data_IF_892262058312
#
_entry.id   IF_892262058312
#
_cell.length_a   1.000
_cell.length_b   1.000
_cell.length_c   1.000
_cell.angle_alpha   90.00
_cell.angle_beta   90.00
_cell.angle_gamma   90.00
#
_symmetry.space_group_name_H-M   'P 1'
#
loop_
_entity.id
_entity.type
_entity.pdbx_description
1 polymer ?
#
# COMPACT_ATOMS: atom_id res chain seq x y z
N UNK A 1 -4.28 21.92 1.16
CA UNK A 1 -5.26 22.27 0.62
C UNK A 1 -5.89 20.74 0.44
N UNK A 2 -7.33 20.50 0.84
CA UNK A 2 -8.09 19.60 0.94
C UNK A 2 -8.66 19.79 -0.36
N UNK A 3 -8.20 18.75 -1.53
CA UNK A 3 -8.69 17.87 -3.05
C UNK A 3 -10.38 17.45 -2.41
N UNK A 4 -10.98 18.80 -2.01
CA UNK A 4 -12.28 18.45 -2.41
C UNK A 4 -13.08 19.13 -4.22
N UNK A 5 -12.60 18.23 -5.12
CA UNK A 5 -12.86 18.45 -6.39
C UNK A 5 -14.34 17.54 -7.15
N UNK A 6 -14.77 17.04 -5.95
CA UNK A 6 -16.05 15.87 -6.45
C UNK A 6 -17.21 16.28 -5.59
N UNK A 7 -18.06 16.46 -6.17
CA UNK A 7 -19.62 16.15 -5.98
C UNK A 7 -20.12 14.88 -5.12
N UNK A 8 -21.02 15.23 -3.82
CA UNK A 8 -20.74 13.13 -4.09
C UNK A 8 -22.35 12.64 -4.72
N UNK A 9 -22.64 13.55 -5.76
CA UNK A 9 -23.65 13.49 -6.77
C UNK A 9 -22.74 12.77 -8.12
N UNK A 10 -24.14 11.76 -8.29
CA UNK A 10 -23.57 10.62 -9.82
C UNK A 10 -24.54 11.45 -11.06
N UNK A 11 -24.07 11.63 -12.14
CA UNK A 11 -25.14 11.46 -13.42
C UNK A 11 -26.05 10.72 -13.12
N UNK A 12 -27.54 10.81 -13.75
CA UNK A 12 -28.63 9.83 -13.71
C UNK A 12 -28.76 9.01 -12.55
N UNK A 13 -28.60 9.68 -10.77
CA UNK A 13 -28.39 9.39 -9.76
C UNK A 13 -29.39 8.01 -9.35
N UNK A 14 -30.76 7.95 -10.17
CA UNK A 14 -31.37 6.85 -9.96
C UNK A 14 -30.93 5.64 -10.43
N UNK A 15 -30.58 5.93 -11.51
CA UNK A 15 -30.18 4.94 -12.21
C UNK A 15 -29.26 3.58 -11.29
N UNK A 16 -28.29 4.97 -11.01
CA UNK A 16 -26.72 4.37 -10.81
C UNK A 16 -27.15 3.71 -9.48
N UNK A 17 -27.89 4.15 -8.49
CA UNK A 17 -28.72 4.02 -7.07
C UNK A 17 -28.94 2.21 -7.75
N UNK A 18 -30.19 2.22 -8.66
CA UNK A 18 -30.84 1.04 -8.86
C UNK A 18 -29.24 0.16 -9.14
N UNK A 19 -28.19 0.38 -9.94
CA UNK A 19 -27.41 -0.83 -9.79
C UNK A 19 -26.38 -1.55 -8.99
N UNK A 20 -26.29 0.10 -7.66
CA UNK A 20 -25.51 -0.42 -6.99
C UNK A 20 -26.29 -1.17 -5.47
N UNK A 21 -27.90 -0.93 -5.84
CA UNK A 21 -28.86 -1.45 -4.55
C UNK A 21 -28.64 -2.88 -3.86
N UNK A 22 -27.90 -3.94 -4.72
CA UNK A 22 -28.18 -5.44 -4.57
C UNK A 22 -25.77 -5.56 -4.10
N UNK A 23 -25.29 -4.86 -4.13
CA UNK A 23 -24.50 -5.08 -3.89
C UNK A 23 -23.93 -4.86 -2.09
N UNK A 24 -23.10 -5.50 -1.62
CA UNK A 24 -22.39 -5.66 0.07
C UNK A 24 -21.75 -4.11 -0.09
N UNK A 25 -21.67 -3.43 1.18
CA UNK A 25 -21.42 -1.98 1.72
C UNK A 25 -20.11 -1.66 0.88
N UNK A 26 -19.16 -2.89 1.19
CA UNK A 26 -17.91 -2.73 0.37
C UNK A 26 -17.78 -2.23 -1.39
N UNK A 27 -18.42 -3.40 -1.38
CA UNK A 27 -18.36 -3.57 -3.08
C UNK A 27 -19.46 -2.09 -3.31
N UNK A 28 -20.03 -1.63 -2.67
CA UNK A 28 -21.37 -0.14 -3.11
C UNK A 28 -20.36 0.72 -3.18
N UNK A 29 -19.56 0.84 -1.87
CA UNK A 29 -18.72 2.01 -1.35
C UNK A 29 -17.52 1.75 -2.69
N UNK A 30 -16.64 1.15 -2.94
CA UNK A 30 -15.57 1.27 -3.95
C UNK A 30 -16.44 1.35 -5.35
N UNK A 31 -17.55 0.89 -6.08
CA UNK A 31 -18.26 1.34 -7.27
C UNK A 31 -18.74 2.63 -7.30
N UNK A 32 -19.16 3.04 -6.14
CA UNK A 32 -19.43 4.83 -5.99
C UNK A 32 -18.52 5.68 -6.40
N UNK A 33 -17.52 5.31 -6.04
CA UNK A 33 -16.31 6.09 -6.14
C UNK A 33 -15.87 6.14 -7.50
N UNK A 34 -15.84 5.48 -8.07
CA UNK A 34 -15.79 5.29 -10.01
C UNK A 34 -16.75 6.36 -10.49
N UNK A 35 -18.16 5.70 -10.15
CA UNK A 35 -19.50 6.42 -10.36
C UNK A 35 -19.29 7.55 -10.40
N UNK A 36 -19.32 8.21 -8.97
CA UNK A 36 -18.88 9.37 -8.70
C UNK A 36 -17.80 9.83 -9.39
N UNK A 37 -16.59 9.82 -9.71
CA UNK A 37 -15.83 10.15 -10.41
C UNK A 37 -15.99 10.29 -12.73
N UNK A 38 -16.82 9.46 -12.41
CA UNK A 38 -17.32 9.72 -13.85
C UNK A 38 -18.43 10.55 -14.40
N UNK A 39 -19.41 11.16 -13.30
CA UNK A 39 -19.95 12.24 -13.53
C UNK A 39 -19.29 13.62 -14.79
N UNK A 40 -18.10 13.89 -14.06
CA UNK A 40 -17.18 14.53 -14.12
C UNK A 40 -16.67 14.69 -15.69
N UNK A 41 -17.01 13.40 -16.52
CA UNK A 41 -17.10 13.31 -18.09
C UNK A 41 -18.25 13.28 -18.73
N UNK A 42 -18.67 12.28 -17.73
CA UNK A 42 -20.76 12.23 -18.49
C UNK A 42 -21.41 13.77 -18.71
N UNK A 43 -21.24 14.22 -17.81
CA UNK A 43 -21.79 16.21 -17.94
C UNK A 43 -20.91 16.43 -18.65
N UNK A 44 -19.57 16.19 -19.56
CA UNK A 44 -19.10 17.05 -20.41
C UNK A 44 -19.56 16.70 -21.75
N UNK A 45 -20.12 15.36 -22.02
CA UNK A 45 -20.28 13.61 -23.16
C UNK A 45 -21.82 14.57 -23.27
N UNK A 46 -22.28 14.90 -22.15
CA UNK A 46 -24.53 14.81 -21.53
C UNK A 46 -24.25 13.49 -21.94
N UNK A 47 -23.87 12.58 -22.11
CA UNK A 47 -24.07 10.93 -21.41
C UNK A 47 -23.39 10.24 -20.40
N UNK A 48 -24.34 9.20 -20.11
CA UNK A 48 -24.29 8.33 -18.92
C UNK A 48 -23.26 7.50 -19.18
N UNK A 49 -22.37 6.93 -18.95
CA UNK A 49 -21.47 5.99 -18.49
C UNK A 49 -21.52 4.60 -19.35
N UNK A 50 -22.77 4.22 -19.34
CA UNK A 50 -23.03 3.35 -19.96
C UNK A 50 -23.14 3.40 -21.26
N UNK A 51 -23.44 4.63 -21.75
CA UNK A 51 -23.65 5.04 -23.28
C UNK A 51 -22.14 5.33 -23.66
N UNK A 52 -20.80 4.98 -23.02
CA UNK A 52 -19.74 5.76 -23.79
C UNK A 52 -19.06 4.59 -24.24
N UNK A 53 -18.48 5.22 -25.57
CA UNK A 53 -17.13 4.21 -26.38
C UNK A 53 -15.93 4.02 -25.93
N UNK A 54 -15.08 3.54 -26.45
CA UNK A 54 -13.98 3.17 -25.75
C UNK A 54 -12.72 3.93 -25.29
N UNK A 55 -13.21 5.38 -25.99
CA UNK A 55 -12.41 6.51 -26.03
C UNK A 55 -12.58 7.17 -24.84
N UNK A 56 -13.59 7.77 -25.19
CA UNK A 56 -14.33 8.39 -23.63
C UNK A 56 -13.99 7.34 -22.35
N UNK A 57 -14.13 5.76 -22.34
CA UNK A 57 -13.53 4.44 -21.43
C UNK A 57 -11.77 5.24 -20.85
N UNK A 58 -11.52 5.07 -21.88
CA UNK A 58 -9.61 5.66 -21.65
C UNK A 58 -9.56 6.89 -20.93
N UNK A 59 -10.65 7.75 -21.49
CA UNK A 59 -10.24 9.44 -21.09
C UNK A 59 -10.64 8.81 -19.46
N UNK A 60 -11.89 8.13 -19.12
CA UNK A 60 -12.52 8.44 -17.73
C UNK A 60 -11.09 7.35 -16.90
N UNK A 61 -10.23 6.31 -17.39
CA UNK A 61 -9.47 5.61 -16.96
C UNK A 61 -8.47 6.53 -16.50
N UNK A 62 -7.98 7.47 -17.65
CA UNK A 62 -6.70 8.39 -17.13
C UNK A 62 -7.08 9.23 -16.12
N UNK A 63 -8.15 9.60 -16.40
CA UNK A 63 -8.75 11.01 -15.18
C UNK A 63 -8.65 10.25 -14.02
N UNK A 64 -8.74 9.00 -13.62
CA UNK A 64 -9.24 7.89 -12.38
C UNK A 64 -7.85 8.05 -11.64
N UNK A 65 -6.53 8.47 -12.74
CA UNK A 65 -5.27 8.20 -12.63
C UNK A 65 -4.82 6.98 -11.69
N UNK A 66 -5.39 6.02 -12.11
CA UNK A 66 -4.63 4.10 -11.29
C UNK A 66 -3.07 4.35 -11.41
N UNK A 67 -2.37 4.52 -10.17
CA UNK A 67 -1.25 4.33 -9.50
C UNK A 67 -0.53 2.79 -9.95
N UNK A 68 -1.22 1.70 -10.07
CA UNK A 68 -1.04 0.27 -10.20
C UNK A 68 -2.18 -0.17 -11.49
N UNK A 69 -1.69 -1.29 -12.17
CA UNK A 69 -2.15 -2.36 -12.64
C UNK A 69 -3.40 -2.73 -12.29
N UNK A 70 -3.19 -3.54 -10.99
CA UNK A 70 -4.77 -3.42 -9.96
C UNK A 70 -5.36 -2.65 -9.76
N UNK A 71 -5.06 -1.58 -9.52
CA UNK A 71 -6.23 -0.66 -9.44
C UNK A 71 -6.57 0.36 -10.81
N UNK A 72 -5.97 0.24 -12.19
CA UNK A 72 -6.49 -0.05 -13.32
C UNK A 72 -7.61 -0.89 -14.04
N UNK A 73 -7.04 -2.33 -13.50
CA UNK A 73 -8.37 -3.35 -13.88
C UNK A 73 -9.70 -2.93 -12.89
N UNK A 74 -9.53 -2.97 -11.44
CA UNK A 74 -11.00 -2.82 -11.02
C UNK A 74 -11.67 -2.01 -11.19
N UNK A 75 -11.21 -0.61 -11.47
CA UNK A 75 -11.75 0.40 -12.28
C UNK A 75 -12.65 0.10 -13.20
N UNK A 76 -11.87 -0.59 -14.48
CA UNK A 76 -12.40 -1.06 -15.88
C UNK A 76 -13.25 -2.21 -15.22
N UNK A 77 -12.56 -3.17 -14.50
CA UNK A 77 -14.09 -4.13 -14.60
C UNK A 77 -15.80 -3.52 -13.56
N UNK A 78 -15.18 -2.30 -12.76
CA UNK A 78 -16.36 -1.88 -11.86
C UNK A 78 -17.47 -0.76 -13.60
N UNK A 79 -16.66 -0.45 -14.56
CA UNK A 79 -17.34 0.14 -15.54
C UNK A 79 -17.80 -0.74 -16.45
N UNK A 80 -16.98 -1.89 -16.65
CA UNK A 80 -17.54 -3.28 -17.56
C UNK A 80 -18.60 -3.22 -16.95
N UNK A 81 -18.87 -3.96 -15.77
CA UNK A 81 -19.83 -4.43 -15.22
C UNK A 81 -21.17 -3.61 -15.03
N UNK A 82 -21.03 -2.21 -14.57
CA UNK A 82 -21.71 -1.08 -14.91
C UNK A 82 -22.86 -1.21 -16.27
N UNK A 83 -21.85 -1.36 -17.33
CA UNK A 83 -21.80 -1.20 -18.78
C UNK A 83 -22.62 -2.56 -19.10
N UNK A 84 -22.57 -3.92 -18.62
CA UNK A 84 -23.17 -5.21 -18.76
C UNK A 84 -24.79 -5.10 -17.87
N UNK A 85 -24.95 -4.50 -16.63
CA UNK A 85 -26.11 -4.57 -16.47
C UNK A 85 -26.86 -3.54 -16.95
N UNK A 86 -26.41 -2.31 -17.20
CA UNK A 86 -27.06 -1.48 -18.22
C UNK A 86 -27.51 -2.15 -19.92
N UNK A 87 -26.81 -2.97 -19.87
CA UNK A 87 -27.07 -3.80 -21.22
C UNK A 87 -28.80 -4.41 -21.09
N UNK A 88 -28.49 -5.36 -19.75
CA UNK A 88 -29.38 -6.39 -19.45
C UNK A 88 -30.85 -5.25 -18.83
N UNK A 89 -30.66 -4.43 -18.40
CA UNK A 89 -31.99 -3.36 -17.81
C UNK A 89 -32.28 -2.52 -19.12
N UNK A 90 -31.42 -2.75 -20.85
CA UNK A 90 -31.91 -2.43 -22.21
C UNK A 90 -32.01 -0.80 -22.20
N UNK A 91 -30.85 -0.03 -21.34
CA UNK A 91 -30.73 1.46 -20.94
C UNK A 91 -29.83 1.32 -22.25
N UNK A 92 -29.13 0.69 -22.91
CA UNK A 92 -28.25 0.97 -23.66
C UNK A 92 -28.29 1.30 -25.29
N UNK A 93 -27.97 1.67 -25.86
CA UNK A 93 -28.60 1.15 -27.58
C UNK A 93 -27.88 -0.26 -28.17
N UNK A 94 -26.82 0.25 -27.88
CA UNK A 94 -25.39 -0.97 -28.22
C UNK A 94 -25.79 -1.91 -27.19
N UNK A 95 -25.97 -3.53 -27.96
CA UNK A 95 -25.78 -4.41 -27.06
C UNK A 95 -24.10 -5.16 -26.87
N UNK A 96 -23.24 -4.16 -27.22
CA UNK A 96 -21.93 -4.39 -26.77
C UNK A 96 -21.23 -3.31 -26.25
N UNK A 97 -20.50 -4.02 -24.74
CA UNK A 97 -19.31 -3.30 -23.63
C UNK A 97 -18.37 -2.94 -24.59
N UNK A 98 -17.33 -2.08 -24.89
CA UNK A 98 -16.67 -1.80 -25.33
C UNK A 98 -15.68 -2.02 -24.75
N UNK A 99 -15.33 -2.71 -23.67
CA UNK A 99 -14.13 -3.35 -22.99
C UNK A 99 -14.27 -4.65 -23.16
N UNK A 100 -15.09 -5.51 -23.82
CA UNK A 100 -15.31 -6.72 -24.36
C UNK A 100 -14.15 -7.00 -25.47
N UNK A 101 -13.86 -6.10 -26.03
CA UNK A 101 -13.01 -6.09 -26.83
C UNK A 101 -11.51 -6.05 -26.78
N UNK A 102 -11.19 -5.32 -25.81
CA UNK A 102 -9.89 -5.29 -25.28
C UNK A 102 -9.11 -6.98 -24.41
N UNK A 103 -7.98 -6.69 -25.21
CA UNK A 103 -7.12 -7.90 -25.21
C UNK A 103 -5.81 -7.49 -24.48
N UNK A 104 -5.82 -8.12 -23.95
CA UNK A 104 -3.92 -8.20 -23.25
C UNK A 104 -4.09 -7.44 -22.57
N UNK A 105 -2.45 -7.14 -21.46
CA UNK A 105 -2.04 -5.98 -20.56
C UNK A 105 -1.82 -4.67 -21.27
N UNK A 106 -1.05 -4.41 -22.11
CA UNK A 106 -0.90 -2.94 -23.04
C UNK A 106 -2.03 -2.31 -22.29
N UNK A 107 -3.11 -2.35 -22.70
CA UNK A 107 -4.25 -1.35 -22.56
C UNK A 107 -3.93 -1.40 -20.91
N UNK A 108 -3.94 -1.63 -20.33
CA UNK A 108 -4.36 -1.67 -18.87
C UNK A 108 -2.85 -0.31 -18.34
N UNK A 109 -1.66 -0.82 -18.76
CA UNK A 109 -0.26 -0.24 -18.95
C UNK A 109 -0.42 0.97 -19.61
N UNK A 110 -1.02 1.41 -20.60
CA UNK A 110 -1.14 2.41 -20.83
C UNK A 110 -2.00 3.72 -20.23
N UNK A 111 -2.74 3.12 -19.55
CA UNK A 111 -3.57 4.09 -18.56
C UNK A 111 -3.14 4.17 -17.07
N UNK A 112 -2.30 3.11 -16.68
CA UNK A 112 -1.43 3.62 -15.72
C UNK A 112 -0.29 5.00 -15.51
N UNK A 113 -0.75 5.75 -14.38
CA UNK A 113 -0.16 6.96 -14.02
C UNK A 113 1.17 6.64 -13.22
N UNK A 114 2.30 6.77 -13.89
CA UNK A 114 3.40 6.25 -14.19
C UNK A 114 4.37 8.25 -13.36
N UNK A 115 3.73 8.97 -12.96
CA UNK A 115 4.22 10.40 -13.07
C UNK A 115 4.72 10.50 -11.92
N UNK A 116 4.80 9.33 -10.47
CA UNK A 116 5.00 9.59 -9.38
C UNK A 116 5.51 8.28 -8.99
N UNK A 117 7.05 8.20 -8.11
CA UNK A 117 7.38 6.77 -8.25
C UNK A 117 7.20 5.86 -7.20
N UNK A 118 6.66 4.87 -7.32
CA UNK A 118 5.83 4.04 -6.52
C UNK A 118 6.91 3.00 -5.79
N UNK A 119 8.24 2.70 -5.54
CA UNK A 119 8.76 1.81 -5.81
C UNK A 119 10.18 2.34 -5.29
N UNK A 120 11.10 2.23 -4.15
CA UNK A 120 12.44 2.93 -3.60
C UNK A 120 13.20 2.13 -3.61
N UNK A 121 14.36 2.46 -3.60
CA UNK A 121 15.71 1.61 -3.52
C UNK A 121 16.35 1.99 -2.27
N UNK A 122 17.69 0.89 -1.61
CA UNK A 122 17.21 0.57 -0.89
C UNK A 122 18.18 2.32 -0.13
N UNK A 123 19.00 2.77 -0.76
CA UNK A 123 19.69 4.03 -0.35
C UNK A 123 18.48 5.24 -0.13
N UNK A 124 17.39 5.04 -0.97
CA UNK A 124 16.67 5.93 -0.40
C UNK A 124 15.35 5.69 0.43
N UNK A 125 15.39 4.40 0.81
CA UNK A 125 14.69 3.95 2.10
C UNK A 125 15.75 4.20 3.22
N UNK A 126 17.20 4.74 3.75
CA UNK A 126 18.37 5.07 4.08
C UNK A 126 18.33 6.60 4.41
N UNK A 127 18.25 6.93 3.10
CA UNK A 127 18.32 8.32 3.54
C UNK A 127 16.80 9.20 4.03
N UNK A 128 15.72 8.05 3.88
CA UNK A 128 14.58 8.59 4.63
C UNK A 128 14.61 8.33 6.16
N UNK A 129 15.14 7.17 6.47
CA UNK A 129 15.35 7.06 7.72
C UNK A 129 16.60 7.19 8.53
N UNK A 130 17.33 7.70 7.71
CA UNK A 130 18.56 8.42 8.46
C UNK A 130 18.20 9.93 8.80
N UNK A 131 17.46 10.52 7.99
CA UNK A 131 17.03 11.82 8.22
C UNK A 131 16.05 12.16 9.40
N UNK A 132 15.25 11.17 9.80
CA UNK A 132 14.41 10.81 10.98
C UNK A 132 15.33 10.85 12.54
N UNK A 133 14.38 11.71 13.70
CA UNK A 133 15.23 12.37 15.02
C UNK A 133 14.68 10.79 15.65
N UNK A 134 13.46 9.93 15.35
CA UNK A 134 12.78 9.18 15.97
C UNK A 134 12.96 7.68 15.48
N UNK A 135 14.28 7.35 16.28
CA UNK A 135 14.75 5.97 15.65
C UNK A 135 13.23 4.56 15.73
N UNK A 136 11.93 5.21 16.59
CA UNK A 136 10.85 4.73 16.13
C UNK A 136 10.27 4.19 14.84
N UNK A 137 10.54 5.27 14.23
CA UNK A 137 9.91 6.17 12.84
C UNK A 137 10.61 5.57 12.28
N UNK A 138 12.56 5.30 11.85
CA UNK A 138 13.37 4.39 11.30
C UNK A 138 13.19 3.19 10.84
N UNK A 139 12.97 2.45 12.24
CA UNK A 139 12.76 1.08 12.40
C UNK A 139 11.38 0.58 11.85
N UNK A 140 10.37 1.31 12.15
CA UNK A 140 9.31 0.88 11.36
C UNK A 140 9.05 0.81 9.70
N UNK A 141 9.90 1.71 9.18
CA UNK A 141 10.14 1.81 8.03
C UNK A 141 11.23 0.77 7.44
N UNK A 142 12.22 0.85 8.06
CA UNK A 142 13.20 -0.02 7.83
C UNK A 142 12.28 -1.59 8.03
N UNK A 143 11.81 -1.77 9.29
CA UNK A 143 11.06 -3.12 9.26
C UNK A 143 10.05 -3.58 8.44
N UNK A 144 9.12 -2.50 7.96
CA UNK A 144 8.27 -2.96 7.11
C UNK A 144 9.13 -2.96 5.47
N UNK A 145 10.34 -2.60 5.57
CA UNK A 145 10.95 -2.85 3.69
C UNK A 145 11.83 -3.87 4.28
N UNK A 146 12.27 -4.79 5.39
CA UNK A 146 12.70 -5.90 5.59
C UNK A 146 11.76 -7.08 5.66
N UNK A 147 10.56 -6.89 5.93
CA UNK A 147 8.90 -7.92 5.73
C UNK A 147 8.54 -7.86 6.85
N UNK A 148 8.84 -7.58 7.99
CA UNK A 148 7.97 -6.96 9.64
C UNK A 148 7.20 -6.11 9.22
N UNK A 149 5.79 -6.40 9.09
CA UNK A 149 4.81 -6.22 8.51
C UNK A 149 3.13 -6.97 9.68
N UNK A 150 2.69 -7.48 9.07
CA UNK A 150 1.54 -8.86 9.40
C UNK A 150 0.55 -8.14 9.17
N UNK A 151 -0.86 -8.63 9.42
CA UNK A 151 -1.91 -8.09 9.13
C UNK A 151 -2.13 -7.01 10.31
N UNK A 152 -2.93 -5.78 9.87
CA UNK A 152 -2.98 -4.68 10.48
C UNK A 152 -1.72 -4.06 11.47
N UNK A 153 -0.64 -4.42 10.94
CA UNK A 153 0.75 -3.62 11.43
C UNK A 153 1.19 -4.62 12.58
N UNK A 154 0.88 -5.69 12.95
CA UNK A 154 0.39 -6.38 14.17
C UNK A 154 2.22 -7.12 14.26
N UNK A 155 2.82 -7.79 13.26
CA UNK A 155 4.60 -8.21 13.40
C UNK A 155 5.38 -7.17 14.38
N UNK A 156 4.85 -5.89 13.62
CA UNK A 156 5.92 -4.32 14.54
C UNK A 156 5.23 -4.71 15.46
N UNK A 157 3.71 -4.36 16.04
CA UNK A 157 3.54 -3.71 17.19
C UNK A 157 3.55 -4.55 18.18
N UNK A 158 3.38 -6.31 18.02
CA UNK A 158 4.31 -7.05 18.67
C UNK A 158 5.40 -7.35 19.13
N UNK A 159 6.37 -6.71 18.79
CA UNK A 159 7.93 -6.72 18.93
C UNK A 159 8.08 -6.26 20.01
N UNK A 160 8.86 -7.56 20.71
CA UNK A 160 8.87 -6.76 22.30
C UNK A 160 10.18 -6.10 22.65
N UNK A 161 11.36 -5.55 23.58
CA UNK A 161 12.30 -5.61 23.84
C UNK A 161 13.45 -6.28 24.30
N UNK A 162 12.97 -7.88 25.12
CA UNK A 162 13.10 -9.07 25.27
C UNK A 162 13.74 -9.77 24.30
N UNK A 163 13.22 -9.24 22.71
CA UNK A 163 13.67 -10.22 21.81
C UNK A 163 14.60 -9.88 20.68
N UNK A 164 15.09 -8.06 21.48
CA UNK A 164 16.18 -7.66 20.65
C UNK A 164 17.57 -8.19 21.22
N UNK A 165 18.27 -8.53 20.13
CA UNK A 165 19.94 -9.14 20.35
C UNK A 165 20.67 -9.07 19.13
N UNK A 166 21.84 -7.59 19.60
CA UNK A 166 22.58 -7.46 18.79
C UNK A 166 23.93 -8.55 18.00
N UNK A 167 23.72 -9.44 18.50
CA UNK A 167 24.38 -10.67 18.24
C UNK A 167 23.40 -12.33 17.34
N UNK A 168 22.03 -11.60 17.54
CA UNK A 168 20.85 -12.75 16.92
C UNK A 168 20.78 -11.66 15.67
N UNK A 169 20.90 -11.79 14.56
CA UNK A 169 19.70 -10.90 13.54
C UNK A 169 18.44 -11.73 13.25
N UNK A 170 17.66 -12.14 14.40
CA UNK A 170 16.77 -12.98 13.64
C UNK A 170 15.71 -12.85 14.95
N UNK A 171 14.74 -12.73 14.17
CA UNK A 171 13.16 -11.70 14.88
C UNK A 171 12.42 -13.24 14.78
N UNK A 172 11.71 -13.01 16.12
CA UNK A 172 10.15 -14.07 15.84
C UNK A 172 9.26 -13.24 16.26
N UNK A 173 8.65 -13.14 14.77
CA UNK A 173 7.20 -12.10 14.56
C UNK A 173 6.30 -13.02 14.86
N UNK A 174 4.97 -11.97 15.41
CA UNK A 174 3.23 -12.14 15.81
C UNK A 174 2.69 -11.77 14.98
N UNK A 175 1.96 -12.69 14.01
CA UNK A 175 0.66 -12.12 13.29
C UNK A 175 -0.58 -12.51 14.24
N UNK A 176 -1.28 -11.33 14.06
CA UNK A 176 -2.28 -11.34 14.65
C UNK A 176 -3.87 -10.95 13.72
N UNK A 177 -5.05 -12.16 12.90
CA UNK A 177 -6.06 -11.91 12.30
C UNK A 177 -6.77 -12.42 13.06
N UNK A 178 -8.26 -11.49 12.87
CA UNK A 178 -9.26 -11.62 13.65
C UNK A 178 -9.32 -13.18 14.78
N UNK A 179 -9.52 -14.51 13.49
CA UNK A 179 -9.26 -15.68 14.54
C UNK A 179 -8.22 -16.34 14.36
N UNK A 180 -6.97 -15.87 14.45
CA UNK A 180 -5.60 -17.03 13.78
C UNK A 180 -4.31 -15.81 14.41
N UNK A 181 -3.52 -16.70 14.96
CA UNK A 181 -1.98 -15.91 15.68
C UNK A 181 -1.45 -16.67 14.77
N UNK A 182 -0.22 -16.37 14.23
CA UNK A 182 0.57 -16.99 13.38
C UNK A 182 1.95 -16.30 14.06
N UNK A 183 3.05 -17.15 14.01
CA UNK A 183 4.23 -17.34 14.30
C UNK A 183 5.16 -17.69 13.28
N UNK A 184 6.24 -16.29 12.91
CA UNK A 184 7.35 -16.73 12.14
C UNK A 184 9.07 -16.08 12.37
N UNK A 185 9.74 -16.37 11.76
CA UNK A 185 11.33 -15.85 12.00
C UNK A 185 11.51 -15.18 10.77
N UNK A 186 12.46 -13.94 10.90
CA UNK A 186 12.72 -13.07 9.94
C UNK A 186 14.18 -12.81 10.67
N UNK A 187 15.04 -13.24 9.13
CA UNK A 187 16.34 -12.76 9.29
C UNK A 187 16.24 -11.40 8.71
N UNK A 188 16.86 -10.40 9.97
CA UNK A 188 17.30 -8.86 9.71
C UNK A 188 18.67 -8.24 9.28
N UNK A 189 19.14 -7.36 8.76
CA UNK A 189 19.73 -6.49 9.21
C UNK A 189 20.46 -6.15 10.32
N UNK A 190 21.99 -5.75 10.68
CA UNK A 190 22.45 -5.52 11.60
C UNK A 190 21.87 -4.18 11.96
N UNK A 191 21.73 -3.21 10.49
CA UNK A 191 21.13 -1.70 10.90
C UNK A 191 19.67 -1.47 11.48
N UNK A 192 19.37 -2.58 11.01
CA UNK A 192 17.46 -2.73 11.47
C UNK A 192 17.48 -3.33 12.99
N UNK A 193 18.35 -4.11 13.21
CA UNK A 193 18.77 -4.70 14.74
C UNK A 193 19.32 -3.35 15.80
N UNK A 194 20.21 -2.37 15.25
CA UNK A 194 20.25 -1.50 15.95
C UNK A 194 19.48 -0.10 16.08
N UNK A 195 18.25 0.09 14.89
CA UNK A 195 17.19 0.77 14.82
C UNK A 195 16.22 0.55 15.80
N UNK A 196 16.10 -0.77 15.91
CA UNK A 196 15.28 -1.43 17.26
C UNK A 196 15.49 -1.36 18.14
N UNK A 197 16.83 -1.70 19.01
CA UNK A 197 17.56 -2.08 19.93
C UNK A 197 17.42 0.04 20.67
N UNK A 198 17.73 1.32 19.39
CA UNK A 198 17.47 2.52 19.69
C UNK A 198 16.50 2.95 20.29
N UNK A 199 15.38 2.53 19.35
CA UNK A 199 13.88 2.69 19.32
C UNK A 199 13.26 1.92 21.03
N UNK A 200 14.27 0.74 21.43
CA UNK A 200 13.39 0.33 22.36
C UNK A 200 14.06 1.24 23.88
N UNK A 201 15.32 1.94 23.69
CA UNK A 201 15.97 2.45 24.64
C UNK A 201 15.22 4.41 24.66
N UNK A 202 13.99 4.39 23.65
CA UNK A 202 13.56 5.73 23.50
C UNK A 202 12.93 6.13 25.07
N UNK A 203 12.72 7.40 25.73
CA UNK A 203 12.03 7.75 26.88
C UNK A 203 10.88 8.46 25.99
N UNK A 204 11.68 9.29 24.99
CA UNK A 204 10.71 10.76 24.15
C UNK A 204 10.50 10.56 23.05
N UNK A 205 9.32 10.96 22.64
CA UNK A 205 8.94 11.36 21.21
C UNK A 205 9.02 12.40 20.84
N UNK A 206 10.37 13.18 19.90
CA UNK A 206 10.11 14.02 19.36
C UNK A 206 9.40 14.78 17.94
N UNK A 207 8.35 15.78 18.28
CA UNK A 207 7.28 16.26 17.56
C UNK A 207 8.10 16.79 16.41
N UNK A 208 7.29 16.57 15.08
CA UNK A 208 7.52 16.91 14.11
C UNK A 208 9.09 17.11 13.23
N UNK A 209 9.33 15.98 13.63
CA UNK A 209 10.97 15.33 13.33
C UNK A 209 11.87 16.28 14.06
N UNK A 210 11.53 16.63 15.38
CA UNK A 210 12.62 17.46 15.77
C UNK A 210 12.51 19.11 15.75
N UNK A 211 11.79 19.07 14.15
CA UNK A 211 11.12 20.31 14.21
C UNK A 211 9.73 21.44 14.72
N UNK A 212 9.15 21.54 16.20
CA UNK A 212 8.22 21.54 17.01
C UNK A 212 7.77 23.17 16.29
N UNK A 213 6.33 23.42 15.73
CA UNK A 213 6.06 24.83 15.48
C UNK A 213 6.41 25.63 17.22
N UNK A 214 6.57 26.56 16.55
CA UNK A 214 6.94 27.74 17.83
C UNK A 214 6.14 27.96 18.79
N UNK A 215 4.79 28.10 18.57
CA UNK A 215 3.64 27.71 19.87
C UNK A 215 3.52 26.50 20.32
N UNK A 216 3.92 25.37 19.69
CA UNK A 216 3.91 24.10 20.75
C UNK A 216 4.33 23.88 22.33
N UNK A 217 3.62 23.35 23.06
CA UNK A 217 3.69 23.69 24.30
C UNK A 217 5.27 22.97 25.05
N UNK A 218 5.42 21.72 24.25
CA UNK A 218 6.34 20.86 24.55
C UNK A 218 7.00 20.29 23.50
N UNK A 219 8.18 20.43 23.57
CA UNK A 219 9.04 19.77 21.75
C UNK A 219 8.43 18.39 21.74
N UNK A 220 8.72 17.52 22.66
CA UNK A 220 8.83 16.03 23.15
C UNK A 220 7.72 15.53 23.54
N UNK A 221 7.58 14.38 23.57
CA UNK A 221 6.07 13.87 25.02
C UNK A 221 7.01 12.75 25.02
N UNK A 222 6.25 12.14 26.39
CA UNK A 222 6.96 10.96 26.98
C UNK A 222 6.38 9.82 26.56
N UNK A 223 6.94 8.44 25.83
CA UNK A 223 6.25 7.35 25.72
C UNK A 223 5.92 6.45 26.66
N UNK A 224 5.37 5.90 26.23
CA UNK A 224 4.49 4.78 27.61
C UNK A 224 5.58 3.77 27.98
N UNK A 225 5.82 3.53 29.13
CA UNK A 225 6.84 2.81 29.45
C UNK A 225 6.04 1.43 29.51
N UNK A 226 6.35 -0.12 28.52
CA UNK A 226 6.11 -1.20 28.20
C UNK A 226 6.81 -1.97 27.38
N UNK A 227 6.43 -3.41 27.62
CA UNK A 227 7.89 -4.06 27.20
C UNK A 227 8.19 -3.96 25.77
N UNK A 228 7.19 -3.22 24.40
CA UNK A 228 7.06 -3.12 23.13
C UNK A 228 7.80 -2.09 22.82
N UNK A 229 8.94 -2.33 21.49
CA UNK A 229 9.43 -1.45 20.54
C UNK A 229 8.59 -0.54 20.28
N UNK A 230 7.75 -0.19 19.40
CA UNK A 230 7.22 0.74 19.27
C UNK A 230 5.66 1.01 20.04
N UNK A 231 6.16 2.35 20.64
CA UNK A 231 5.44 2.83 21.84
C UNK A 231 4.25 4.32 21.45
N UNK A 232 3.21 4.18 21.78
CA UNK A 232 2.56 5.57 22.07
C UNK A 232 2.98 6.37 22.91
N UNK A 233 2.33 8.03 22.79
CA UNK A 233 3.36 9.27 23.58
C UNK A 233 2.08 8.97 24.42
N UNK A 234 2.21 9.43 25.77
CA UNK A 234 1.06 9.29 26.70
C UNK A 234 -0.06 10.16 26.79
N UNK A 235 0.15 11.22 26.16
CA UNK A 235 -0.43 12.53 25.38
C UNK A 235 -1.59 12.04 24.68
N UNK A 236 -2.52 11.38 25.34
CA UNK A 236 -3.64 10.79 24.76
C UNK A 236 -4.14 9.25 24.71
N UNK A 237 -3.36 8.66 25.75
CA UNK A 237 -3.23 7.30 25.82
C UNK A 237 -4.41 6.53 26.55
N UNK A 238 -5.19 5.81 25.74
CA UNK A 238 -6.93 5.26 26.18
C UNK A 238 -6.41 3.47 27.01
N UNK A 239 -5.20 3.30 27.00
CA UNK A 239 -4.32 1.82 27.46
C UNK A 239 -2.47 2.17 27.43
N UNK A 240 -2.01 1.78 28.60
CA UNK A 240 -0.91 1.71 28.24
C UNK A 240 -0.35 0.02 28.13
N UNK A 241 -0.58 -0.33 27.23
CA UNK A 241 -0.54 -1.54 26.83
C UNK A 241 -0.21 -0.92 25.21
N UNK A 242 0.20 -2.84 24.32
CA UNK A 242 0.26 -2.08 22.91
C UNK A 242 -0.07 -0.92 22.27
N UNK A 243 0.80 -0.49 21.37
CA UNK A 243 0.00 0.72 20.57
C UNK A 243 -1.09 0.37 19.54
N UNK A 244 -2.03 0.72 18.94
CA UNK A 244 -2.53 0.86 17.87
C UNK A 244 -2.58 0.82 15.93
N UNK A 245 -3.24 0.31 15.65
CA UNK A 245 -2.55 0.34 14.40
C UNK A 245 -2.59 1.23 14.18
N UNK A 246 -3.24 2.55 14.45
CA UNK A 246 -3.25 3.93 14.01
C UNK A 246 -2.12 4.64 13.77
N UNK A 247 -1.15 4.21 14.53
CA UNK A 247 0.11 4.83 15.44
C UNK A 247 0.74 4.78 13.62
N UNK A 248 0.63 3.34 13.14
CA UNK A 248 1.92 2.91 12.37
C UNK A 248 1.29 3.96 10.77
N UNK A 249 0.59 4.03 10.83
CA UNK A 249 -0.29 4.63 9.57
C UNK A 249 -0.50 6.37 9.67
N UNK A 250 -0.04 7.43 11.16
CA UNK A 250 0.04 8.36 11.20
C UNK A 250 1.21 8.90 11.27
N UNK A 251 1.99 7.71 11.87
CA UNK A 251 3.66 8.18 11.24
C UNK A 251 4.23 7.97 10.41
N UNK A 252 3.74 6.95 9.23
CA UNK A 252 3.96 6.94 8.22
C UNK A 252 4.01 8.23 6.97
N UNK A 253 2.44 8.58 7.56
CA UNK A 253 1.98 9.57 6.57
C UNK A 253 2.71 10.67 7.22
N UNK A 254 3.08 11.09 8.40
CA UNK A 254 3.68 12.34 8.44
C UNK A 254 5.35 12.32 8.23
N UNK A 255 5.71 11.23 8.13
CA UNK A 255 6.95 11.11 7.29
C UNK A 255 7.07 10.95 6.22
N UNK A 256 5.89 10.95 5.44
CA UNK A 256 5.96 10.83 3.33
C UNK A 256 5.39 12.68 3.57
N UNK A 257 4.95 13.34 4.27
CA UNK A 257 4.94 14.89 4.13
C UNK A 257 6.22 15.29 4.36
N UNK A 258 6.67 14.85 5.47
CA UNK A 258 8.05 15.52 5.68
C UNK A 258 9.13 15.58 4.73
N UNK A 259 9.06 14.36 4.39
CA UNK A 259 10.25 14.22 2.99
C UNK A 259 9.82 14.88 1.63
N UNK A 260 8.17 14.82 1.37
CA UNK A 260 7.27 15.60 0.24
C UNK A 260 6.94 14.40 -1.00
N UNK A 261 7.05 13.17 -0.20
CA UNK A 261 7.11 11.39 -0.96
C UNK A 261 5.90 10.79 -0.23
N UNK A 262 4.33 11.59 -1.30
CA UNK A 262 2.90 10.67 -0.49
C UNK A 262 2.77 9.52 -1.38
N UNK A 263 3.70 8.91 -1.45
CA UNK A 263 3.78 7.66 -2.10
C UNK A 263 4.52 7.00 -1.34
N UNK A 264 5.08 7.11 -0.23
CA UNK A 264 5.82 6.37 0.91
C UNK A 264 4.46 6.04 1.91
N UNK A 265 4.50 5.09 1.04
CA UNK A 265 2.79 3.95 1.89
C UNK A 265 3.75 2.78 2.40
N UNK A 266 2.68 2.90 3.55
CA UNK A 266 3.56 0.71 3.97
C UNK A 266 3.68 0.00 2.93
N UNK A 267 2.74 -0.44 1.84
CA UNK A 267 2.63 -1.02 0.70
C UNK A 267 3.59 -0.80 -0.21
N UNK A 268 4.12 0.20 -0.51
CA UNK A 268 5.15 0.60 -1.26
C UNK A 268 6.43 0.58 -0.95
N UNK A 269 6.53 1.12 0.13
CA UNK A 269 8.10 0.19 1.38
C UNK A 269 8.30 -0.98 1.28
N UNK A 270 6.94 -1.89 1.40
CA UNK A 270 7.33 -3.94 1.26
C UNK A 270 7.32 -3.78 0.01
N UNK A 271 6.49 -3.60 -0.76
CA UNK A 271 6.96 -3.76 -2.01
C UNK A 271 8.42 -3.27 -3.09
N UNK A 272 9.04 -2.59 -2.46
CA UNK A 272 10.13 -2.13 -2.65
C UNK A 272 11.18 -3.09 -2.07
N UNK A 273 11.07 -3.50 -0.76
CA UNK A 273 11.69 -4.31 0.06
C UNK A 273 11.73 -5.62 -0.41
N UNK A 274 10.51 -6.31 -1.24
CA UNK A 274 10.32 -7.15 -1.93
C UNK A 274 11.19 -7.14 -3.16
N UNK A 275 11.66 -6.11 -3.84
CA UNK A 275 12.14 -6.27 -5.28
C UNK A 275 13.67 -5.91 -4.90
N UNK A 276 13.88 -5.82 -3.89
CA UNK A 276 15.46 -5.56 -3.05
C UNK A 276 15.60 -6.84 -3.14
N UNK A 277 14.59 -7.78 -2.38
CA UNK A 277 15.15 -9.05 -1.58
C UNK A 277 15.37 -9.80 -3.16
N UNK A 278 14.46 -9.46 -3.93
CA UNK A 278 14.53 -10.02 -5.62
C UNK A 278 15.92 -10.22 -5.99
N UNK A 279 16.46 -8.35 -6.25
CA UNK A 279 17.89 -7.94 -7.06
C UNK A 279 18.44 -9.01 -5.93
N UNK A 280 19.06 -8.72 -4.48
CA UNK A 280 19.96 -10.18 -4.11
C UNK A 280 20.06 -11.03 -4.40
N UNK A 281 18.95 -11.72 -4.90
CA UNK A 281 18.83 -13.15 -4.90
C UNK A 281 19.14 -13.55 -6.86
N UNK A 282 18.64 -12.00 -7.31
CA UNK A 282 19.38 -12.03 -8.75
C UNK A 282 20.20 -12.27 -8.94
N UNK A 283 21.32 -11.15 -7.76
CA UNK A 283 22.72 -10.95 -8.32
C UNK A 283 23.37 -12.14 -8.10
N UNK A 284 23.03 -13.01 -6.77
CA UNK A 284 23.65 -14.11 -6.21
C UNK A 284 23.76 -15.11 -7.28
N UNK A 285 22.16 -15.62 -7.83
CA UNK A 285 21.96 -16.63 -8.76
C UNK A 285 21.86 -16.70 -10.12
N UNK A 286 22.05 -15.10 -11.20
CA UNK A 286 22.06 -14.47 -12.21
C UNK A 286 19.92 -14.91 -12.46
N UNK A 287 19.26 -15.16 -11.89
CA UNK A 287 18.29 -15.51 -12.40
C UNK A 287 16.89 -15.37 -11.05
N UNK A 288 15.98 -15.22 -11.64
CA UNK A 288 14.72 -14.98 -10.89
C UNK A 288 13.49 -15.78 -11.51
N UNK A 289 13.10 -16.67 -10.86
CA UNK A 289 12.40 -18.11 -10.99
C UNK A 289 11.13 -18.24 -10.09
N UNK A 290 11.01 -19.45 -10.11
CA UNK A 290 10.01 -19.77 -8.31
C UNK A 290 10.27 -19.92 -7.75
N UNK A 291 11.71 -20.16 -7.41
CA UNK A 291 12.31 -20.41 -5.97
C UNK A 291 13.00 -19.31 -5.06
N UNK A 292 13.15 -18.69 -6.10
CA UNK A 292 13.40 -17.20 -5.48
C UNK A 292 12.33 -16.62 -5.44
N UNK A 293 11.33 -16.63 -6.02
CA UNK A 293 10.22 -15.63 -5.87
C UNK A 293 9.17 -15.83 -4.49
N UNK A 294 9.51 -17.68 -4.47
CA UNK A 294 9.04 -18.07 -3.02
C UNK A 294 9.71 -17.63 -1.93
N UNK A 295 10.57 -17.90 -2.00
CA UNK A 295 11.72 -16.99 -0.88
C UNK A 295 11.19 -15.60 -0.58
N UNK A 296 11.08 -14.79 -1.29
CA UNK A 296 10.94 -13.71 -1.39
C UNK A 296 9.13 -13.53 -0.71
N UNK A 297 8.53 -14.18 -1.04
CA UNK A 297 6.82 -14.38 -0.86
C UNK A 297 6.77 -14.51 0.50
N UNK A 298 7.84 -15.74 1.06
CA UNK A 298 7.97 -16.36 1.96
C UNK A 298 8.32 -15.11 3.23
N UNK A 299 9.08 -14.56 2.89
CA UNK A 299 10.14 -13.94 3.75
C UNK A 299 8.87 -12.04 4.19
N UNK A 300 8.12 -12.30 2.64
CA UNK A 300 7.45 -11.20 3.18
C UNK A 300 5.93 -11.21 3.78
N UNK A 301 5.77 -12.99 3.91
CA UNK A 301 4.27 -13.23 4.60
C UNK A 301 3.14 -12.86 3.48
N UNK A 302 3.47 -13.60 2.29
CA UNK A 302 2.44 -13.65 1.31
C UNK A 302 1.89 -14.47 1.25
N UNK A 303 0.39 -14.50 1.06
CA UNK A 303 -0.15 -15.52 1.38
C UNK A 303 -0.44 -16.25 -0.12
N UNK A 304 -0.40 -17.78 0.30
CA UNK A 304 -0.87 -18.66 -1.01
C UNK A 304 -2.31 -18.69 -1.22
N UNK A 305 -2.32 -19.11 -2.73
CA UNK A 305 -3.74 -19.64 -3.20
C UNK A 305 -4.64 -20.79 -2.17
N UNK A 306 -5.84 -20.11 -2.44
CA UNK A 306 -6.27 -21.17 -1.15
C UNK A 306 -5.97 -22.60 -1.51
N UNK A 307 -6.17 -23.50 -0.81
CA UNK A 307 -5.84 -25.34 -1.05
C UNK A 307 -4.33 -25.11 -1.79
N UNK A 308 -3.27 -24.91 -1.65
CA UNK A 308 -2.39 -25.08 -2.60
C UNK A 308 -1.26 -24.47 -1.79
N UNK A 309 0.02 -24.85 -2.19
CA UNK A 309 0.92 -24.56 -2.17
C UNK A 309 1.71 -23.25 -2.30
N UNK A 310 1.07 -22.93 -3.70
CA UNK A 310 1.65 -21.93 -4.70
C UNK A 310 1.30 -20.45 -4.11
N UNK A 311 2.09 -19.82 -4.53
CA UNK A 311 1.95 -18.11 -4.02
C UNK A 311 0.91 -18.04 -5.07
N UNK A 312 0.34 -16.80 -4.67
CA UNK A 312 -0.75 -16.04 -5.72
C UNK A 312 0.50 -14.59 -6.57
N UNK A 313 1.16 -15.02 -7.53
CA UNK A 313 2.33 -14.20 -7.65
C UNK A 313 2.42 -13.53 -9.18
N UNK A 314 0.88 -13.72 -9.42
CA UNK A 314 1.08 -13.20 -10.54
C UNK A 314 0.23 -11.83 -11.04
N UNK A 315 -0.21 -11.39 -10.06
CA UNK A 315 -0.38 -10.01 -9.67
C UNK A 315 1.41 -9.25 -9.60
N UNK A 316 1.92 -10.17 -8.51
CA UNK A 316 3.44 -9.18 -8.05
C UNK A 316 4.03 -9.23 -9.24
N UNK A 317 4.09 -10.28 -10.57
CA UNK A 317 4.90 -10.17 -11.17
C UNK A 317 5.06 -9.15 -12.14
N UNK A 318 2.89 -9.06 -12.79
CA UNK A 318 3.05 -7.67 -13.52
C UNK A 318 3.08 -6.39 -13.02
N UNK A 319 3.14 -6.32 -11.76
CA UNK A 319 3.04 -5.27 -11.03
C UNK A 319 4.84 -4.33 -10.75
N UNK A 320 5.70 -5.55 -10.54
CA UNK A 320 6.88 -4.75 -9.62
C UNK A 320 7.65 -5.97 -9.21
N UNK A 321 7.31 -6.84 -9.40
CA UNK A 321 8.02 -8.28 -9.05
C UNK A 321 8.96 -8.91 -10.11
N UNK A 322 9.55 -8.36 -10.88
CA UNK A 322 10.18 -9.21 -12.45
C UNK A 322 11.39 -8.35 -12.48
N UNK A 323 12.45 -9.33 -13.50
CA UNK A 323 13.83 -8.72 -13.91
C UNK A 323 13.50 -7.15 -14.30
N UNK A 324 12.64 -7.09 -15.56
CA UNK A 324 12.48 -5.39 -15.72
C UNK A 324 12.67 -4.50 -15.19
N UNK A 325 12.07 -5.04 -13.86
CA UNK A 325 11.54 -3.90 -12.96
C UNK A 325 12.80 -3.45 -11.93
N UNK A 326 13.44 -5.02 -11.58
CA UNK A 326 14.82 -4.97 -10.80
C UNK A 326 15.79 -4.08 -11.92
N UNK A 327 16.18 -4.49 -13.05
CA UNK A 327 16.48 -3.21 -14.43
C UNK A 327 16.56 -2.01 -14.37
N UNK A 328 14.88 -1.55 -14.22
CA UNK A 328 14.63 -0.14 -14.20
C UNK A 328 15.00 0.71 -12.85
N UNK A 329 14.93 0.04 -11.52
CA UNK A 329 15.26 0.66 -10.29
C UNK A 329 16.61 0.66 -9.77
N UNK A 330 17.60 -0.88 -9.94
CA UNK A 330 19.04 -0.76 -9.56
C UNK A 330 19.66 -0.77 -10.40
N UNK A 331 19.52 -1.07 -12.28
CA UNK A 331 20.91 -1.04 -12.89
C UNK A 331 20.62 -0.12 -13.99
N UNK A 332 19.61 1.18 -14.03
CA UNK A 332 20.02 2.12 -14.72
C UNK A 332 20.20 3.01 -13.48
N UNK A 333 21.77 3.35 -13.81
CA UNK A 333 22.64 4.67 -13.22
C UNK A 333 23.47 4.36 -14.66
#
# INVERSE_FOLDING_TARGET
MSNRIYSDEMFNQNIKNMFLKDYPENTRLAYSRVLKRAKYLEDQVSKDLYDFNLHEIVQLLRFLSPTSYASALSSSSIIQNYIRWSIEQGLRVSNMNPLDAVVGDEFYKNVIDVSRKNLFTLEEIENITGGLVNFQDSAMIRGIFEGIMGHGYSELLNLKKVQLDPHHLLLQLVNEEKDRTTHREVQISEELMLMLIKAAEESEYYKNNGNPSPNIKAPTSKLVDNDFVFRSSILNVKSFERADKHLVLRRLKNVAEWFGQPTLTAINIRNSGMLYSAYQLYKENGKLEKNEIDYVCHKFNIAKLKGSEFYNVSRLKKEFLSIEKIIQVYEEE
#
